data_IF_146883295958
#
_entry.id   IF_146883295958
#
_cell.length_a   1.000
_cell.length_b   1.000
_cell.length_c   1.000
_cell.angle_alpha   90.00
_cell.angle_beta   90.00
_cell.angle_gamma   90.00
#
_symmetry.space_group_name_H-M   'P 1'
#
loop_
_entity.id
_entity.type
_entity.pdbx_description
1 polymer ?
#
# COMPACT_ATOMS: atom_id res chain seq x y z
N UNK A 1 -9.16 3.16 5.20
CA UNK A 1 -8.67 2.74 6.31
C UNK A 1 -7.31 3.51 6.30
N UNK A 2 -7.08 4.67 7.81
CA UNK A 2 -5.71 5.46 8.02
C UNK A 2 -4.30 4.47 7.94
N UNK A 3 -3.40 5.32 7.75
CA UNK A 3 -2.08 4.80 7.65
C UNK A 3 -1.45 3.58 9.22
N UNK A 4 -1.64 4.39 10.22
CA UNK A 4 -1.38 3.71 11.56
C UNK A 4 -2.41 2.22 11.65
N UNK A 5 -3.61 2.51 11.65
CA UNK A 5 -4.34 1.13 11.63
C UNK A 5 -4.13 0.20 10.90
N UNK A 6 -3.55 0.44 9.27
CA UNK A 6 -3.08 -0.27 8.33
C UNK A 6 -1.52 -0.93 8.99
N UNK A 7 -0.88 -0.41 9.81
CA UNK A 7 0.03 -0.68 9.99
C UNK A 7 0.04 -1.82 11.24
N UNK A 8 -0.96 -1.41 12.57
CA UNK A 8 -1.24 -2.45 13.44
C UNK A 8 -1.80 -3.57 13.15
N UNK A 9 -2.89 -3.62 11.72
CA UNK A 9 -3.53 -4.88 11.22
C UNK A 9 -2.76 -5.81 10.67
N UNK A 10 -1.50 -5.12 10.15
CA UNK A 10 -0.21 -5.92 9.59
C UNK A 10 -0.25 -6.05 8.19
N UNK A 11 -1.43 -5.07 7.71
CA UNK A 11 -1.86 -5.04 6.22
C UNK A 11 -0.51 -4.29 5.67
N UNK A 12 0.02 -5.09 4.58
CA UNK A 12 1.34 -4.51 4.15
C UNK A 12 1.06 -4.84 2.02
N UNK A 13 1.39 -4.13 1.60
CA UNK A 13 0.93 -4.58 -0.08
C UNK A 13 2.16 -5.43 -0.13
N UNK A 14 2.71 -5.93 -1.41
CA UNK A 14 3.74 -6.39 -1.38
C UNK A 14 4.82 -6.58 -1.01
N UNK A 15 4.91 -7.75 -0.42
CA UNK A 15 6.01 -9.08 0.71
C UNK A 15 6.85 -9.38 0.01
N UNK A 16 6.59 -9.50 -1.11
CA UNK A 16 7.52 -10.39 -1.97
C UNK A 16 9.13 -10.31 -1.88
N UNK A 17 10.41 -11.58 -1.41
CA UNK A 17 11.37 -11.42 -1.11
C UNK A 17 11.38 -10.61 0.24
N UNK A 18 10.39 -9.71 0.90
CA UNK A 18 10.75 -9.29 2.20
C UNK A 18 10.72 -9.98 3.31
N UNK A 19 9.21 -10.81 3.41
CA UNK A 19 8.34 -11.98 4.01
C UNK A 19 8.75 -13.32 3.91
N UNK A 20 8.03 -13.04 2.13
CA UNK A 20 7.81 -14.64 1.58
C UNK A 20 8.80 -14.75 0.45
N UNK A 21 8.88 -15.93 0.20
CA UNK A 21 9.51 -16.63 -1.22
C UNK A 21 8.48 -18.09 -0.95
N UNK A 22 8.28 -18.08 -2.64
CA UNK A 22 7.54 -19.12 -3.47
C UNK A 22 8.64 -20.47 -3.64
N UNK A 23 8.31 -21.95 -3.69
CA UNK A 23 8.92 -22.73 -3.65
C UNK A 23 8.37 -23.35 -4.48
N UNK A 24 8.76 -24.06 -6.00
CA UNK A 24 8.33 -25.18 -6.95
C UNK A 24 8.72 -26.28 -6.40
N UNK A 25 8.03 -27.04 -6.98
CA UNK A 25 8.08 -28.18 -6.86
C UNK A 25 9.52 -29.19 -7.10
N UNK A 26 9.98 -28.39 -8.59
CA UNK A 26 11.48 -29.03 -8.73
C UNK A 26 12.29 -28.31 -8.18
N UNK A 27 11.97 -27.54 -6.30
CA UNK A 27 13.20 -26.98 -6.05
C UNK A 27 13.25 -25.35 -6.21
N UNK A 28 12.79 -24.83 -7.60
CA UNK A 28 12.74 -23.90 -7.58
C UNK A 28 12.31 -22.79 -6.75
N UNK A 29 12.93 -21.50 -6.79
CA UNK A 29 12.34 -20.29 -6.20
C UNK A 29 12.12 -19.50 -6.73
N UNK A 30 11.24 -18.49 -6.05
CA UNK A 30 10.96 -16.89 -6.58
C UNK A 30 10.49 -15.95 -5.73
N UNK A 31 10.44 -14.77 -5.75
CA UNK A 31 10.20 -14.02 -4.90
C UNK A 31 8.60 -14.02 -4.35
N UNK A 32 7.37 -14.44 -5.17
CA UNK A 32 6.18 -14.52 -4.49
C UNK A 32 5.45 -15.92 -5.45
N UNK A 33 4.46 -16.13 -4.77
CA UNK A 33 3.69 -17.31 -5.86
C UNK A 33 3.39 -16.81 -7.23
N UNK A 34 3.29 -15.73 -7.53
CA UNK A 34 2.80 -14.90 -8.71
C UNK A 34 3.86 -14.42 -9.52
N UNK A 35 5.01 -14.07 -9.05
CA UNK A 35 6.19 -13.92 -9.96
C UNK A 35 7.14 -15.07 -9.78
N UNK A 36 6.63 -15.50 -11.03
CA UNK A 36 7.31 -16.80 -11.70
C UNK A 36 8.29 -16.58 -12.80
N UNK A 37 8.66 -17.58 -13.12
CA UNK A 37 10.01 -17.77 -14.57
C UNK A 37 10.53 -17.01 -14.43
N UNK A 38 11.33 -17.32 -15.57
CA UNK A 38 13.00 -16.99 -16.08
C UNK A 38 13.01 -15.34 -15.24
N UNK A 39 12.50 -14.64 -15.47
CA UNK A 39 13.32 -13.32 -14.99
C UNK A 39 13.03 -13.25 -13.48
N UNK A 40 12.46 -14.00 -12.77
CA UNK A 40 11.72 -13.81 -11.48
C UNK A 40 12.79 -14.92 -10.71
N UNK A 41 13.61 -15.80 -11.66
CA UNK A 41 14.31 -17.49 -10.73
C UNK A 41 15.39 -16.46 -9.97
N UNK A 42 14.91 -17.14 -8.72
CA UNK A 42 15.83 -16.54 -7.67
C UNK A 42 17.20 -17.65 -7.17
N UNK A 43 16.93 -19.07 -7.90
CA UNK A 43 17.56 -20.22 -7.42
C UNK A 43 16.93 -21.43 -7.41
N UNK A 44 17.83 -22.38 -6.59
CA UNK A 44 17.02 -23.70 -6.60
C UNK A 44 17.46 -24.25 -5.58
N UNK A 45 16.60 -24.40 -4.05
CA UNK A 45 16.96 -24.84 -2.84
C UNK A 45 17.44 -26.71 -3.03
N UNK A 46 17.08 -27.37 -3.93
CA UNK A 46 18.06 -28.95 -4.42
C UNK A 46 19.38 -28.63 -4.14
N UNK A 47 20.18 -27.49 -4.77
CA UNK A 47 21.20 -27.29 -5.41
C UNK A 47 21.91 -25.74 -4.61
N UNK A 48 21.05 -25.40 -3.94
CA UNK A 48 22.04 -24.24 -3.50
C UNK A 48 21.17 -23.76 -1.87
N UNK A 49 22.27 -23.26 -1.13
CA UNK A 49 21.56 -23.03 0.31
C UNK A 49 20.89 -21.94 0.47
N UNK A 50 19.77 -22.07 1.41
CA UNK A 50 18.96 -20.95 1.11
C UNK A 50 19.21 -19.62 1.74
N UNK A 51 20.57 -19.68 2.37
CA UNK A 51 20.66 -18.32 3.04
C UNK A 51 21.45 -17.66 1.95
N UNK A 52 22.32 -18.51 0.82
CA UNK A 52 23.02 -17.39 -0.16
C UNK A 52 21.79 -17.15 -1.11
N UNK A 53 20.28 -18.01 -0.97
CA UNK A 53 19.36 -17.42 -1.83
C UNK A 53 18.65 -16.04 -1.72
N UNK A 54 18.35 -16.23 -0.03
CA UNK A 54 17.43 -15.23 0.31
C UNK A 54 18.61 -14.50 0.71
N UNK A 55 20.14 -14.40 1.25
CA UNK A 55 20.68 -12.92 1.12
C UNK A 55 21.37 -12.35 0.06
N UNK A 56 21.96 -13.37 -0.99
CA UNK A 56 22.96 -13.03 -1.92
C UNK A 56 22.32 -12.83 -3.54
N UNK A 57 21.30 -13.52 -3.94
CA UNK A 57 20.25 -13.56 -4.72
C UNK A 57 19.27 -11.80 -5.27
N UNK A 58 20.09 -11.46 -6.29
CA UNK A 58 19.90 -10.18 -6.53
C UNK A 58 18.36 -10.05 -7.04
N UNK A 59 17.29 -11.57 -7.48
CA UNK A 59 16.02 -10.91 -8.14
C UNK A 59 15.41 -10.88 -6.39
N UNK A 60 15.66 -11.95 -5.36
CA UNK A 60 14.95 -11.61 -4.01
C UNK A 60 15.24 -9.90 -3.60
N UNK A 61 16.96 -9.91 -3.38
CA UNK A 61 16.89 -8.57 -3.01
C UNK A 61 16.82 -7.14 -3.91
N UNK A 62 16.34 -7.28 -5.18
CA UNK A 62 15.22 -6.48 -5.25
C UNK A 62 13.75 -6.50 -5.38
N UNK A 63 13.39 -7.56 -5.20
CA UNK A 63 12.07 -6.95 -4.31
C UNK A 63 12.15 -6.85 -3.17
N UNK A 64 12.93 -7.23 -2.09
CA UNK A 64 13.05 -6.79 -0.92
C UNK A 64 13.73 -5.41 -0.76
N UNK A 65 14.47 -4.47 -1.63
CA UNK A 65 14.95 -3.51 -1.32
C UNK A 65 14.23 -2.38 -1.25
N UNK A 66 13.05 -2.75 -2.53
CA UNK A 66 12.05 -1.28 -3.07
C UNK A 66 11.32 -1.32 -1.00
N UNK A 67 10.75 -2.51 -0.66
CA UNK A 67 10.48 -1.87 1.05
C UNK A 67 10.95 -1.33 1.78
N UNK A 68 12.45 -2.04 1.88
CA UNK A 68 13.52 -1.66 2.70
C UNK A 68 13.69 -0.25 3.03
N UNK A 69 14.45 -0.18 1.44
CA UNK A 69 14.57 1.62 1.42
C UNK A 69 13.55 2.92 0.76
N UNK A 70 12.07 2.07 0.86
CA UNK A 70 11.45 2.93 0.59
C UNK A 70 11.41 3.64 -1.33
N UNK A 71 11.76 2.84 -1.85
CA UNK A 71 12.18 3.65 -3.08
C UNK A 71 11.32 4.10 -3.98
N UNK A 72 9.48 3.54 -3.79
CA UNK A 72 8.99 4.49 -4.49
C UNK A 72 8.85 5.79 -4.35
N UNK A 73 9.49 6.53 -5.08
CA UNK A 73 10.37 8.00 -5.38
C UNK A 73 9.12 8.56 -6.08
N UNK A 74 9.30 7.90 -7.40
CA UNK A 74 8.32 8.01 -8.71
C UNK A 74 6.73 7.31 -8.70
N UNK A 75 5.95 7.99 -9.60
CA UNK A 75 4.44 7.83 -9.84
C UNK A 75 3.65 7.58 -8.59
N UNK A 76 2.39 7.24 -8.73
CA UNK A 76 1.44 7.21 -7.74
C UNK A 76 1.89 6.65 -6.39
N UNK A 77 2.26 5.95 -6.13
CA UNK A 77 2.79 5.15 -5.25
C UNK A 77 3.63 6.16 -4.70
N UNK A 78 4.54 6.52 -5.67
CA UNK A 78 6.14 7.85 -5.07
C UNK A 78 5.11 8.73 -3.97
N UNK A 79 3.98 9.28 -4.44
CA UNK A 79 3.65 10.35 -3.99
C UNK A 79 2.61 10.35 -2.51
N UNK A 80 1.82 8.71 -2.37
CA UNK A 80 0.86 8.32 -1.83
C UNK A 80 1.81 8.47 -0.27
N UNK A 81 0.83 9.18 0.49
CA UNK A 81 0.54 8.97 1.84
C UNK A 81 0.70 7.21 2.89
N UNK A 82 0.03 5.97 1.94
CA UNK A 82 -0.09 5.44 2.28
C UNK A 82 1.17 4.41 1.76
N UNK A 83 2.35 4.90 1.06
CA UNK A 83 3.25 3.80 0.50
C UNK A 83 4.15 3.07 1.31
N UNK A 84 4.11 3.95 2.20
CA UNK A 84 4.89 3.15 3.47
C UNK A 84 4.22 1.84 4.07
N UNK A 85 3.31 1.50 3.89
CA UNK A 85 2.51 0.08 4.43
C UNK A 85 1.80 -0.46 3.27
N UNK A 86 1.35 0.30 2.25
CA UNK A 86 0.56 -0.17 1.30
C UNK A 86 1.51 -0.52 -0.44
N UNK A 87 1.82 0.52 -1.07
CA UNK A 87 2.56 0.62 -2.08
C UNK A 87 2.08 -0.73 -3.23
N UNK A 88 0.78 -0.96 -2.93
CA UNK A 88 0.58 -2.13 -4.01
C UNK A 88 0.96 -2.97 -4.39
N UNK A 89 0.51 -4.18 -5.48
CA UNK A 89 0.90 -5.66 -5.52
C UNK A 89 2.28 -5.42 -7.01
N UNK A 90 2.87 -5.87 -6.77
CA UNK A 90 4.19 -5.95 -7.47
C UNK A 90 3.81 -6.81 -9.05
N UNK A 91 2.96 -7.71 -9.17
CA UNK A 91 2.42 -8.68 -10.02
C UNK A 91 1.99 -7.61 -11.31
N UNK A 92 1.08 -6.51 -10.76
CA UNK A 92 0.55 -5.88 -11.68
C UNK A 92 1.28 -4.48 -12.31
N UNK A 93 2.20 -4.09 -11.73
CA UNK A 93 3.06 -3.06 -11.45
C UNK A 93 4.21 -3.30 -12.29
N UNK A 94 4.65 -2.29 -13.67
CA UNK A 94 5.80 -2.90 -14.44
C UNK A 94 7.15 -3.40 -14.27
N UNK A 95 7.53 -2.75 -12.83
CA UNK A 95 8.46 -3.09 -11.91
C UNK A 95 8.48 -3.24 -10.64
N UNK A 96 9.47 -3.41 -9.87
CA UNK A 96 9.39 -3.26 -8.41
C UNK A 96 9.65 -2.14 -7.55
N UNK A 97 9.52 -0.98 -8.89
CA UNK A 97 9.88 0.62 -8.01
C UNK A 97 8.58 1.17 -8.00
N UNK A 98 7.57 0.86 -9.42
CA UNK A 98 6.41 0.86 -9.87
C UNK A 98 4.91 1.36 -8.82
N UNK A 99 4.26 1.97 -10.10
CA UNK A 99 2.96 1.74 -9.31
C UNK A 99 1.90 0.65 -9.89
N UNK A 100 1.15 0.73 -9.07
CA UNK A 100 0.46 -0.67 -9.38
C UNK A 100 -0.70 0.22 -9.65
N UNK A 101 -0.94 -0.63 -11.15
CA UNK A 101 -2.19 0.33 -12.00
C UNK A 101 -3.65 -0.55 -11.46
N UNK A 102 -3.27 -1.63 -10.71
CA UNK A 102 -5.07 -1.95 -9.96
C UNK A 102 -4.97 -1.33 -8.78
N UNK A 103 -4.30 -0.27 -8.46
CA UNK A 103 -4.90 0.58 -7.34
C UNK A 103 -5.77 1.12 -7.28
N UNK A 104 -6.57 0.95 -6.66
CA UNK A 104 -8.21 1.78 -6.37
C UNK A 104 -8.25 3.28 -6.47
N UNK A 105 -7.95 4.17 -5.49
CA UNK A 105 -7.36 4.80 -5.02
C UNK A 105 -5.74 5.28 -4.90
N UNK A 106 -5.01 6.56 -4.69
CA UNK A 106 -3.83 6.73 -4.53
C UNK A 106 -4.21 8.09 -3.59
N UNK A 107 -3.51 7.80 -1.92
CA UNK A 107 -3.83 8.64 -1.18
C UNK A 107 -2.85 10.04 -1.16
N UNK A 108 -2.68 10.80 -1.99
CA UNK A 108 -2.03 11.95 -2.11
C UNK A 108 -1.89 12.52 -0.98
N UNK A 109 -1.41 14.04 -0.40
CA UNK A 109 -1.64 14.54 0.43
C UNK A 109 -3.00 15.57 0.27
N UNK A 110 -3.90 15.21 1.35
CA UNK A 110 -4.79 15.72 1.46
C UNK A 110 -5.19 17.12 2.25
N UNK A 111 -5.98 18.40 1.77
CA UNK A 111 -5.97 19.39 2.07
C UNK A 111 -6.23 19.16 3.39
N UNK A 112 -7.43 18.28 3.79
CA UNK A 112 -7.72 18.83 5.36
C UNK A 112 -6.75 17.20 5.81
N UNK A 113 -5.63 16.96 5.82
CA UNK A 113 -5.01 15.94 6.30
C UNK A 113 -3.22 16.43 6.74
N UNK A 114 -3.07 16.78 8.63
CA UNK A 114 -2.49 17.71 9.19
C UNK A 114 -2.01 16.70 10.26
N UNK A 115 -0.85 16.59 10.55
CA UNK A 115 -0.05 15.56 11.54
C UNK A 115 -0.69 14.06 11.97
N UNK A 116 -1.28 13.12 11.17
CA UNK A 116 -1.83 12.18 11.27
C UNK A 116 -3.06 12.20 11.99
N UNK A 117 -4.03 13.74 11.29
CA UNK A 117 -5.09 13.53 11.47
C UNK A 117 -5.87 14.01 9.86
N UNK A 118 -6.47 13.40 9.97
CA UNK A 118 -8.33 13.45 8.33
C UNK A 118 -8.95 13.72 8.95
N UNK A 119 -9.55 15.15 8.98
CA UNK A 119 -10.83 15.64 9.85
C UNK A 119 -11.87 14.62 8.44
N UNK A 120 -12.13 14.71 7.07
CA UNK A 120 -12.88 13.73 6.46
C UNK A 120 -13.31 12.45 6.46
N UNK A 121 -11.92 11.83 7.16
CA UNK A 121 -12.03 10.65 7.19
C UNK A 121 -13.18 10.35 8.74
N UNK A 122 -12.76 11.39 9.94
CA UNK A 122 -13.04 11.06 10.70
C UNK A 122 -14.90 11.54 10.86
N UNK A 123 -15.13 12.72 9.74
CA UNK A 123 -16.53 12.78 9.17
C UNK A 123 -17.10 11.77 8.48
N UNK A 124 -16.38 10.90 7.64
CA UNK A 124 -16.74 9.57 7.28
C UNK A 124 -17.43 8.57 8.15
N UNK A 125 -16.07 8.60 9.15
CA UNK A 125 -16.87 7.41 10.53
C UNK A 125 -17.51 8.03 11.56
N UNK A 126 -17.83 9.24 11.63
CA UNK A 126 -18.80 9.78 12.29
C UNK A 126 -20.21 9.64 11.77
N UNK A 127 -20.65 9.95 10.77
CA UNK A 127 -21.59 9.98 9.76
C UNK A 127 -22.39 8.66 9.13
N UNK A 128 -21.05 7.72 9.16
CA UNK A 128 -21.01 6.34 9.00
C UNK A 128 -21.11 5.56 7.72
N UNK A 129 -21.65 4.44 8.14
CA UNK A 129 -21.41 3.73 6.46
C UNK A 129 -22.87 2.77 6.04
N UNK A 130 -23.14 2.72 5.14
CA UNK A 130 -24.18 1.42 4.96
C UNK A 130 -23.90 -0.10 4.95
N UNK A 131 -24.93 -0.48 5.02
CA UNK A 131 -24.95 -2.12 5.27
C UNK A 131 -23.81 -2.86 4.60
N UNK A 132 -23.48 -1.71 3.15
CA UNK A 132 -22.64 -3.04 2.30
C UNK A 132 -21.19 -1.59 2.46
N UNK A 133 -20.92 -1.43 2.76
CA UNK A 133 -19.63 -0.92 3.77
C UNK A 133 -19.19 0.35 3.18
N UNK A 134 -20.08 0.87 2.25
CA UNK A 134 -19.33 2.38 1.66
C UNK A 134 -19.64 3.26 2.79
N UNK A 135 -19.03 4.69 2.83
CA UNK A 135 -19.33 5.51 3.64
C UNK A 135 -20.58 6.52 2.88
N UNK A 136 -21.58 6.80 4.19
CA UNK A 136 -22.68 7.95 3.53
C UNK A 136 -22.50 8.84 2.42
N UNK A 137 -21.10 9.76 2.61
CA UNK A 137 -21.12 10.80 1.83
C UNK A 137 -19.52 10.39 1.22
N UNK A 138 -19.34 10.62 0.20
CA UNK A 138 -17.73 10.50 -0.58
C UNK A 138 -16.86 11.66 0.24
N UNK A 139 -15.24 11.53 -0.50
CA UNK A 139 -14.45 12.48 0.21
C UNK A 139 -14.76 13.95 -0.67
N UNK A 140 -15.26 13.52 -1.34
CA UNK A 140 -15.35 14.74 -2.49
C UNK A 140 -16.22 15.65 -1.88
N UNK A 141 -17.62 15.21 -1.13
CA UNK A 141 -18.80 15.39 -1.01
C UNK A 141 -18.21 16.00 0.40
N UNK A 142 -17.54 15.61 1.17
CA UNK A 142 -17.10 16.14 2.59
C UNK A 142 -16.37 17.30 2.22
N UNK A 143 -15.68 17.42 1.05
CA UNK A 143 -14.54 18.56 0.77
C UNK A 143 -14.75 19.81 0.35
N UNK A 144 -16.28 19.88 -0.37
CA UNK A 144 -16.93 20.84 -0.90
C UNK A 144 -17.60 21.48 0.74
N UNK A 145 -18.17 20.33 1.31
CA UNK A 145 -19.22 21.45 2.61
C UNK A 145 -18.10 21.45 3.49
N UNK A 146 -16.35 21.40 3.28
CA UNK A 146 -15.18 21.94 4.31
C UNK A 146 -14.99 23.47 3.74
N UNK A 147 -14.89 22.99 2.21
CA UNK A 147 -14.90 24.06 1.04
C UNK A 147 -15.73 25.47 1.70
N UNK A 148 -16.70 25.00 1.74
CA UNK A 148 -18.45 25.87 2.03
C UNK A 148 -18.45 26.45 3.20
N UNK A 149 -18.36 26.07 3.90
CA UNK A 149 -17.51 26.91 5.47
C UNK A 149 -16.32 27.10 5.46
N UNK A 150 -15.76 27.22 4.69
CA UNK A 150 -14.52 27.74 4.67
C UNK A 150 -13.29 27.71 6.09
N UNK A 151 -13.55 25.93 6.08
CA UNK A 151 -12.57 25.67 7.35
C UNK A 151 -12.23 24.49 7.00
N UNK A 152 -10.92 24.28 7.64
CA UNK A 152 -10.14 22.99 8.01
C UNK A 152 -10.78 21.71 8.91
N UNK A 153 -11.40 22.64 10.43
CA UNK A 153 -12.23 21.66 10.61
C UNK A 153 -13.87 21.12 10.60
N UNK A 154 -14.55 20.27 11.52
CA UNK A 154 -15.89 19.77 11.02
C UNK A 154 -16.98 21.02 10.92
N UNK A 155 -17.28 20.63 9.87
CA UNK A 155 -18.49 21.46 9.29
C UNK A 155 -19.88 22.10 10.55
N UNK A 156 -19.56 23.17 10.61
CA UNK A 156 -20.69 23.88 11.62
C UNK A 156 -21.31 22.94 11.77
N UNK A 157 -22.70 22.64 11.20
CA UNK A 157 -23.76 21.62 11.70
C UNK A 157 -23.47 20.01 11.96
N UNK A 158 -22.02 19.36 12.04
CA UNK A 158 -22.01 18.51 13.12
C UNK A 158 -21.46 18.55 14.40
N UNK A 159 -20.85 19.73 15.14
CA UNK A 159 -21.04 20.49 16.47
C UNK A 159 -22.17 20.12 16.98
N UNK A 160 -23.05 19.70 16.87
CA UNK A 160 -24.73 19.58 17.42
C UNK A 160 -24.89 18.04 16.98
N UNK A 161 -24.13 17.37 16.82
CA UNK A 161 -24.50 15.34 16.71
C UNK A 161 -24.10 15.02 17.66
#
# INVERSE_FOLDING_TARGET
MNPQTALYSGIRGCVAGERIISVAPDGSVYPCSQLVGNIFYAGNLLNEDFEAIWNRNNIVKKYRDFREKKSFKNGSCGKCQAKAFCGGCRVFAEDAIGSDPGCPEPLYERKYAEDGYDVIADIQDVIGYTDAGFPYATREEIEKWLEEDNNRNYPSWMNNI
#
